data_IF_422644248186
#
_entry.id   IF_422644248186
#
_cell.length_a   1.000
_cell.length_b   1.000
_cell.length_c   1.000
_cell.angle_alpha   90.00
_cell.angle_beta   90.00
_cell.angle_gamma   90.00
#
_symmetry.space_group_name_H-M   'P 1'
#
loop_
_entity.id
_entity.type
_entity.pdbx_description
1 polymer ?
#
# COMPACT_ATOMS: atom_id res chain seq x y z
N UNK A 1 -20.77 51.41 26.42
CA UNK A 1 -18.87 51.35 25.94
C UNK A 1 -18.34 50.15 27.18
N UNK A 2 -17.84 48.83 26.49
CA UNK A 2 -17.62 47.85 26.84
C UNK A 2 -15.99 48.30 27.68
N UNK A 3 -15.53 47.66 29.12
CA UNK A 3 -14.11 48.03 29.46
C UNK A 3 -12.99 47.36 28.85
N UNK A 4 -11.95 47.24 28.78
CA UNK A 4 -10.66 46.36 28.98
C UNK A 4 -10.52 45.91 30.28
N UNK A 5 -9.95 44.67 30.31
CA UNK A 5 -9.50 43.75 31.52
C UNK A 5 -8.44 43.35 31.01
N UNK A 6 -7.26 43.91 31.03
CA UNK A 6 -6.12 43.40 30.92
C UNK A 6 -5.71 42.49 32.71
N UNK A 7 -5.04 41.91 32.71
CA UNK A 7 -4.32 40.90 33.73
C UNK A 7 -3.11 40.71 33.57
N UNK A 8 -2.36 41.27 34.75
CA UNK A 8 -0.62 40.75 34.39
C UNK A 8 -0.82 40.74 36.10
N UNK A 9 -0.41 39.66 36.27
CA UNK A 9 0.81 39.85 37.40
C UNK A 9 2.03 38.20 37.77
N UNK A 10 3.10 38.59 37.88
CA UNK A 10 4.06 37.83 37.98
C UNK A 10 4.48 37.04 39.21
N UNK A 11 4.87 36.25 39.79
CA UNK A 11 6.05 35.74 39.57
C UNK A 11 6.95 34.37 39.88
N UNK A 12 7.76 33.68 39.38
CA UNK A 12 9.07 33.69 39.66
C UNK A 12 9.16 31.82 40.48
N UNK A 13 10.20 31.16 39.93
CA UNK A 13 11.30 30.38 40.50
C UNK A 13 11.82 29.20 38.92
N UNK A 14 13.06 29.77 38.41
CA UNK A 14 14.26 29.33 38.88
C UNK A 14 15.01 28.06 38.18
N UNK A 15 15.96 28.09 36.66
CA UNK A 15 17.02 27.32 36.34
C UNK A 15 16.81 26.48 36.21
N UNK A 16 17.34 25.61 35.09
CA UNK A 16 18.89 25.11 34.68
C UNK A 16 18.54 24.69 33.55
N UNK A 17 19.05 25.08 32.66
CA UNK A 17 20.05 24.48 31.30
C UNK A 17 20.85 25.10 30.42
N UNK A 18 21.79 25.53 30.76
CA UNK A 18 22.91 25.97 30.02
C UNK A 18 24.05 25.00 29.59
N UNK A 19 24.57 25.14 28.54
CA UNK A 19 25.62 24.68 27.62
C UNK A 19 26.09 23.10 27.48
N UNK A 20 25.36 22.58 26.41
CA UNK A 20 26.16 21.54 25.28
C UNK A 20 26.35 22.40 24.51
N UNK A 21 26.92 23.29 23.81
CA UNK A 21 27.93 23.61 22.68
C UNK A 21 28.95 23.33 22.40
N UNK A 22 29.59 22.34 22.16
CA UNK A 22 31.04 22.63 21.36
C UNK A 22 31.59 20.73 21.13
N UNK A 23 32.18 21.20 20.21
CA UNK A 23 33.10 19.63 19.43
C UNK A 23 32.39 18.75 19.05
N UNK A 24 31.94 18.90 17.60
CA UNK A 24 32.67 17.70 16.39
C UNK A 24 32.99 18.83 15.09
N UNK A 25 33.91 19.06 15.44
CA UNK A 25 34.41 19.12 14.01
C UNK A 25 34.96 17.75 13.52
N UNK A 26 34.54 17.04 12.26
CA UNK A 26 34.93 16.19 11.55
C UNK A 26 35.57 15.94 10.64
N UNK A 27 36.64 15.45 10.01
CA UNK A 27 37.51 16.26 9.12
C UNK A 27 36.94 15.94 7.88
N UNK A 28 37.60 16.99 6.65
CA UNK A 28 37.64 17.18 5.28
C UNK A 28 37.99 16.05 4.64
N UNK A 29 37.52 15.41 4.02
CA UNK A 29 38.68 14.53 2.71
C UNK A 29 39.33 14.78 1.67
N UNK A 30 40.25 14.85 1.79
CA UNK A 30 41.20 15.84 0.59
C UNK A 30 40.90 15.27 -0.97
N UNK A 31 40.55 16.10 -1.97
CA UNK A 31 40.83 14.68 -3.58
C UNK A 31 42.03 14.52 -3.59
N UNK A 32 41.84 13.24 -4.02
CA UNK A 32 42.69 12.63 -4.35
C UNK A 32 42.42 12.45 -5.64
N UNK A 33 43.11 13.01 -7.14
CA UNK A 33 43.41 13.10 -8.28
C UNK A 33 43.84 10.99 -8.37
N UNK A 34 43.12 10.26 -9.17
CA UNK A 34 43.45 8.97 -9.90
C UNK A 34 44.26 9.54 -10.98
N UNK A 35 45.28 9.24 -11.28
CA UNK A 35 45.91 9.48 -12.88
C UNK A 35 45.74 8.11 -13.98
N UNK A 36 45.33 8.18 -14.92
CA UNK A 36 45.19 7.63 -15.69
C UNK A 36 46.18 6.22 -15.86
N UNK A 37 46.31 5.29 -15.75
CA UNK A 37 47.36 4.04 -16.11
C UNK A 37 46.74 2.94 -17.07
N UNK A 38 46.90 3.67 -18.46
CA UNK A 38 46.64 2.36 -19.56
C UNK A 38 47.07 1.25 -18.89
N UNK A 39 46.42 -0.11 -19.62
CA UNK A 39 47.01 -1.58 -20.21
C UNK A 39 46.13 -2.37 -21.01
N UNK A 40 46.37 -1.94 -22.17
CA UNK A 40 46.17 -3.17 -23.31
C UNK A 40 45.05 -4.37 -23.22
N UNK A 41 44.16 -4.34 -23.56
CA UNK A 41 42.94 -5.31 -24.03
C UNK A 41 43.15 -5.60 -25.21
N UNK A 42 44.02 -7.01 -25.77
CA UNK A 42 43.11 -7.92 -26.78
C UNK A 42 42.62 -7.87 -27.61
N UNK A 43 42.73 -7.67 -29.05
CA UNK A 43 40.90 -8.09 -29.37
C UNK A 43 40.80 -9.42 -29.89
N UNK A 44 39.51 -9.28 -30.40
CA UNK A 44 39.13 -10.32 -31.47
C UNK A 44 37.90 -9.61 -32.45
N UNK A 45 38.39 -10.29 -33.83
CA UNK A 45 37.53 -10.86 -34.57
C UNK A 45 36.49 -9.81 -35.20
N UNK A 46 36.68 -9.39 -36.44
CA UNK A 46 36.02 -8.89 -37.25
C UNK A 46 34.67 -9.73 -37.56
N UNK A 47 33.52 -9.67 -37.61
CA UNK A 47 31.74 -10.24 -37.91
C UNK A 47 31.99 -9.54 -38.91
N UNK A 48 31.89 -10.05 -40.32
CA UNK A 48 30.80 -9.41 -41.91
C UNK A 48 29.31 -9.15 -40.98
N UNK A 49 28.56 -8.69 -42.19
CA UNK A 49 27.40 -7.99 -41.70
C UNK A 49 26.41 -9.12 -42.36
N UNK A 50 25.52 -9.96 -41.92
CA UNK A 50 24.53 -10.56 -42.41
C UNK A 50 23.79 -9.75 -43.51
N UNK A 51 23.04 -10.81 -44.27
CA UNK A 51 22.26 -9.83 -45.29
C UNK A 51 20.36 -9.87 -44.77
N UNK A 52 19.61 -8.70 -45.33
CA UNK A 52 18.44 -8.50 -44.73
C UNK A 52 17.47 -9.49 -45.81
N UNK A 53 16.57 -9.98 -44.93
CA UNK A 53 15.94 -10.58 -45.63
C UNK A 53 14.80 -10.02 -46.71
N UNK A 54 14.56 -10.26 -47.94
CA UNK A 54 13.57 -10.16 -48.69
C UNK A 54 12.54 -10.43 -48.55
N UNK A 55 11.33 -9.75 -49.53
CA UNK A 55 9.60 -9.89 -48.74
C UNK A 55 9.15 -11.22 -49.62
N UNK A 56 8.42 -12.06 -48.64
CA UNK A 56 7.52 -13.19 -48.87
C UNK A 56 6.43 -12.30 -50.09
N UNK A 57 5.96 -12.79 -51.06
CA UNK A 57 5.03 -12.60 -52.21
C UNK A 57 4.24 -13.84 -51.59
N UNK A 58 2.60 -12.85 -51.08
CA UNK A 58 1.69 -14.08 -51.42
C UNK A 58 0.48 -14.04 -53.10
N UNK A 59 0.38 -15.45 -52.83
CA UNK A 59 -0.14 -15.09 -54.33
C UNK A 59 -1.48 -15.09 -54.17
N UNK A 60 -2.00 -14.32 -56.06
CA UNK A 60 -3.19 -13.89 -55.81
C UNK A 60 -4.23 -15.04 -56.03
N UNK A 61 -5.32 -14.64 -55.63
CA UNK A 61 -6.36 -16.12 -55.71
C UNK A 61 -7.61 -14.56 -56.55
N UNK A 62 -7.92 -14.56 -57.45
CA UNK A 62 -9.21 -14.01 -58.18
C UNK A 62 -10.39 -14.88 -57.68
N UNK A 63 -11.33 -14.33 -57.34
CA UNK A 63 -12.71 -14.44 -58.50
C UNK A 63 -14.19 -14.89 -57.02
N UNK A 64 -14.82 -14.19 -56.49
CA UNK A 64 -15.81 -14.53 -55.92
C UNK A 64 -16.69 -12.57 -56.18
N UNK A 65 -17.51 -12.71 -57.21
CA UNK A 65 -18.66 -11.35 -57.19
C UNK A 65 -19.29 -11.67 -55.86
N UNK A 66 -19.60 -10.28 -55.10
CA UNK A 66 -20.14 -9.62 -54.46
C UNK A 66 -21.71 -9.87 -55.09
N UNK A 67 -22.90 -10.15 -54.46
CA UNK A 67 -24.00 -9.51 -54.77
C UNK A 67 -24.22 -8.59 -53.95
N UNK A 68 -24.64 -7.63 -54.70
CA UNK A 68 -25.30 -6.11 -54.06
C UNK A 68 -26.60 -6.62 -53.14
N UNK A 69 -26.39 -6.29 -52.10
CA UNK A 69 -27.94 -6.58 -51.36
C UNK A 69 -28.39 -5.11 -50.96
N UNK A 70 -29.04 -4.43 -51.97
CA UNK A 70 -30.03 -2.91 -51.51
C UNK A 70 -30.82 -3.30 -50.22
N UNK A 71 -30.92 -2.61 -49.24
CA UNK A 71 -32.31 -2.81 -48.03
C UNK A 71 -32.26 -3.40 -47.04
N UNK A 72 -30.98 -3.16 -45.93
CA UNK A 72 -31.22 -3.59 -44.21
C UNK A 72 -31.56 -2.05 -43.73
N UNK A 73 -32.91 -1.50 -43.39
CA UNK A 73 -32.53 -1.18 -42.30
C UNK A 73 -32.26 -1.03 -40.93
N UNK A 74 -31.47 -0.25 -40.29
CA UNK A 74 -30.92 -0.57 -38.97
C UNK A 74 -31.73 -0.58 -37.89
N UNK A 75 -31.95 -1.26 -37.38
CA UNK A 75 -32.80 -1.56 -36.42
C UNK A 75 -31.75 -0.29 -35.26
N UNK A 76 -33.25 0.53 -34.82
CA UNK A 76 -32.81 1.81 -33.64
C UNK A 76 -32.92 0.75 -32.73
N UNK A 77 -31.99 0.85 -31.70
CA UNK A 77 -31.92 0.15 -30.66
C UNK A 77 -32.41 1.16 -29.67
N UNK A 78 -33.54 1.53 -29.76
CA UNK A 78 -34.37 2.05 -28.52
C UNK A 78 -34.30 1.43 -27.25
N UNK A 79 -33.96 1.87 -26.04
CA UNK A 79 -34.31 1.64 -24.61
C UNK A 79 -33.26 0.53 -24.13
N UNK A 80 -31.93 0.84 -24.41
CA UNK A 80 -31.20 0.09 -22.93
C UNK A 80 -30.97 1.68 -22.25
N UNK A 81 -31.80 1.58 -21.38
CA UNK A 81 -31.77 2.68 -20.37
C UNK A 81 -30.18 1.95 -19.52
N UNK A 82 -29.13 2.84 -19.65
CA UNK A 82 -28.31 2.36 -18.64
C UNK A 82 -29.10 2.78 -17.28
N UNK A 83 -28.93 1.88 -16.16
CA UNK A 83 -29.07 3.03 -14.92
C UNK A 83 -28.46 4.18 -15.07
N UNK A 84 -29.09 5.08 -15.05
CA UNK A 84 -28.91 6.58 -14.66
C UNK A 84 -28.15 6.53 -12.74
N UNK A 85 -26.79 6.34 -12.81
CA UNK A 85 -26.74 6.29 -11.00
C UNK A 85 -27.48 7.56 -10.87
N UNK A 86 -28.61 7.22 -10.57
CA UNK A 86 -29.14 8.42 -9.39
C UNK A 86 -27.99 8.34 -8.27
N UNK A 87 -27.72 10.11 -8.75
CA UNK A 87 -27.05 10.34 -6.99
C UNK A 87 -27.64 10.17 -6.38
N UNK A 88 -26.60 9.26 -5.15
CA UNK A 88 -27.23 8.82 -4.19
C UNK A 88 -27.46 10.47 -3.18
N UNK A 89 -28.70 10.46 -3.00
CA UNK A 89 -29.00 11.22 -2.17
C UNK A 89 -27.72 11.43 -0.98
N UNK A 90 -26.97 12.17 -0.23
CA UNK A 90 -26.53 12.44 0.91
C UNK A 90 -27.00 13.09 2.09
N UNK A 91 -27.97 12.93 2.23
CA UNK A 91 -28.93 13.61 3.27
C UNK A 91 -28.17 13.99 4.51
N UNK A 92 -27.25 13.14 4.68
CA UNK A 92 -26.64 13.25 6.58
C UNK A 92 -25.63 13.92 6.37
N UNK A 93 -24.61 13.97 5.27
CA UNK A 93 -23.47 14.70 4.87
C UNK A 93 -24.10 16.14 4.72
N UNK A 94 -25.28 16.03 3.54
CA UNK A 94 -26.09 17.53 3.32
C UNK A 94 -25.80 18.24 4.45
N UNK A 95 -27.23 17.80 5.42
CA UNK A 95 -27.54 18.19 6.70
C UNK A 95 -26.82 18.55 7.62
N UNK A 96 -25.47 18.11 7.91
CA UNK A 96 -24.19 17.99 8.86
C UNK A 96 -23.40 19.25 8.14
N UNK A 97 -23.95 19.84 6.62
CA UNK A 97 -22.88 20.82 6.15
C UNK A 97 -23.67 22.04 6.47
N UNK A 98 -25.25 21.67 6.49
CA UNK A 98 -26.09 22.87 6.51
C UNK A 98 -25.89 23.51 8.20
N UNK A 99 -25.61 22.63 9.09
CA UNK A 99 -25.56 23.08 10.31
C UNK A 99 -23.32 23.54 10.45
N UNK A 100 -22.59 23.16 9.86
CA UNK A 100 -21.59 23.77 10.12
C UNK A 100 -22.02 25.19 9.37
N UNK A 101 -22.67 25.62 8.48
CA UNK A 101 -22.84 26.27 8.04
C UNK A 101 -23.42 27.45 9.09
N UNK A 102 -24.66 27.03 9.50
CA UNK A 102 -25.47 27.94 10.46
C UNK A 102 -24.00 27.51 11.79
N UNK A 103 -24.00 27.07 12.25
CA UNK A 103 -22.66 26.78 13.57
C UNK A 103 -21.65 28.17 13.08
N UNK A 104 -21.39 28.78 11.72
CA UNK A 104 -19.64 29.33 11.93
C UNK A 104 -21.11 30.99 11.65
N UNK A 105 -22.35 30.88 11.26
CA UNK A 105 -23.04 32.24 11.09
C UNK A 105 -23.76 32.40 12.20
N UNK A 106 -23.66 31.70 14.01
CA UNK A 106 -24.37 31.67 15.00
C UNK A 106 -23.99 33.04 15.61
N UNK A 107 -24.65 33.64 16.62
CA UNK A 107 -24.65 34.72 17.44
C UNK A 107 -24.05 33.77 19.16
N UNK A 108 -23.94 34.22 19.83
CA UNK A 108 -23.71 33.44 21.32
C UNK A 108 -23.96 32.82 21.94
N UNK A 109 -25.54 33.68 21.45
CA UNK A 109 -26.31 33.02 22.72
C UNK A 109 -27.65 31.87 21.78
N UNK A 110 -27.00 31.74 20.43
CA UNK A 110 -27.39 30.41 19.77
C UNK A 110 -26.91 29.02 19.99
N UNK A 111 -25.27 29.48 20.34
CA UNK A 111 -24.28 28.14 20.41
C UNK A 111 -24.83 27.01 21.44
N UNK A 112 -25.18 27.17 22.22
CA UNK A 112 -25.79 25.94 23.20
C UNK A 112 -26.96 24.99 22.00
N UNK A 113 -27.38 25.75 21.61
CA UNK A 113 -29.08 25.00 21.38
C UNK A 113 -28.19 24.54 19.77
N UNK A 114 -27.51 24.92 19.08
CA UNK A 114 -26.62 24.78 18.11
C UNK A 114 -25.98 23.53 17.96
N UNK A 115 -24.93 23.71 19.47
CA UNK A 115 -23.79 22.71 19.86
C UNK A 115 -25.02 21.48 20.30
N UNK A 116 -26.29 21.54 20.92
CA UNK A 116 -27.05 19.59 21.03
C UNK A 116 -28.04 19.13 19.88
N UNK A 117 -28.09 20.17 19.02
CA UNK A 117 -28.64 19.67 17.37
C UNK A 117 -27.11 19.21 16.88
N UNK A 118 -26.16 19.89 16.84
CA UNK A 118 -24.87 18.82 15.96
C UNK A 118 -24.51 18.03 15.83
N UNK A 119 -24.28 17.30 17.54
CA UNK A 119 -24.21 16.04 18.14
C UNK A 119 -24.99 15.33 16.97
N UNK A 120 -26.13 15.27 16.82
CA UNK A 120 -26.89 13.91 16.45
C UNK A 120 -27.05 13.46 14.72
N UNK A 121 -26.43 15.05 14.15
CA UNK A 121 -26.17 15.01 12.73
C UNK A 121 -24.40 14.73 12.10
N UNK A 122 -23.84 15.10 13.18
CA UNK A 122 -22.12 14.68 13.61
C UNK A 122 -22.32 13.00 13.44
N UNK A 123 -22.85 12.08 13.94
CA UNK A 123 -23.31 10.93 14.10
C UNK A 123 -23.95 10.37 13.26
N UNK A 124 -24.87 10.98 12.67
CA UNK A 124 -25.26 10.40 11.10
C UNK A 124 -24.53 10.85 9.64
N UNK A 125 -23.91 11.45 10.01
CA UNK A 125 -22.87 11.88 8.62
C UNK A 125 -21.79 11.17 8.87
N UNK A 126 -21.25 11.18 10.34
CA UNK A 126 -20.07 9.82 9.91
C UNK A 126 -20.29 8.41 9.93
N UNK A 127 -21.63 8.11 10.35
CA UNK A 127 -22.29 6.11 9.90
C UNK A 127 -22.56 6.25 8.15
N UNK A 128 -22.80 7.58 7.96
CA UNK A 128 -22.63 7.58 5.71
C UNK A 128 -21.59 7.94 5.46
N UNK A 129 -20.69 8.32 6.01
CA UNK A 129 -19.04 8.76 5.50
C UNK A 129 -18.65 7.22 5.86
N UNK A 130 -18.48 6.29 7.12
CA UNK A 130 -17.93 4.90 7.01
C UNK A 130 -18.48 4.43 5.60
N UNK A 131 -19.81 3.77 5.05
CA UNK A 131 -20.40 3.50 4.18
C UNK A 131 -19.46 4.11 2.71
N UNK A 132 -19.65 5.41 2.65
CA UNK A 132 -19.04 5.98 1.80
C UNK A 132 -17.28 5.68 1.23
N UNK A 133 -16.98 5.87 2.52
CA UNK A 133 -15.60 5.39 2.52
C UNK A 133 -15.22 3.77 1.43
N UNK A 134 -16.12 2.77 1.70
CA UNK A 134 -15.83 1.35 1.36
C UNK A 134 -16.63 1.65 0.19
N UNK A 135 -17.47 2.32 -0.43
CA UNK A 135 -18.35 2.29 -1.69
C UNK A 135 -18.02 3.07 -3.18
N UNK A 136 -18.00 4.58 -2.48
CA UNK A 136 -16.92 5.63 -3.17
C UNK A 136 -16.14 6.67 -2.41
N UNK A 137 -15.07 5.99 -2.08
CA UNK A 137 -13.87 6.72 -1.51
C UNK A 137 -13.58 8.08 -2.42
N UNK A 138 -13.77 8.31 -3.73
CA UNK A 138 -14.11 9.90 -3.72
C UNK A 138 -14.92 10.53 -3.26
N UNK A 139 -16.06 10.52 -3.32
CA UNK A 139 -17.03 11.09 -1.92
C UNK A 139 -16.77 11.05 -1.14
N UNK A 140 -16.42 10.20 -0.30
CA UNK A 140 -16.12 10.00 1.07
C UNK A 140 -15.20 11.47 1.26
N UNK A 141 -13.94 11.35 0.48
CA UNK A 141 -12.84 12.35 0.74
C UNK A 141 -13.19 14.24 0.28
N UNK A 142 -14.69 14.00 -0.60
CA UNK A 142 -15.13 15.39 -1.08
C UNK A 142 -15.79 15.55 0.54
N UNK A 143 -16.91 14.62 1.12
CA UNK A 143 -17.38 15.35 1.79
C UNK A 143 -16.56 15.45 3.42
N UNK A 144 -14.95 15.18 3.68
CA UNK A 144 -14.72 15.75 4.42
C UNK A 144 -14.45 16.91 5.35
N UNK A 145 -14.71 16.88 6.31
CA UNK A 145 -14.72 18.52 7.26
C UNK A 145 -13.03 19.17 7.10
N UNK A 146 -13.04 20.14 6.38
CA UNK A 146 -12.03 20.58 6.34
C UNK A 146 -11.37 21.03 7.62
N UNK A 147 -9.70 21.17 7.11
CA UNK A 147 -8.92 21.37 8.33
C UNK A 147 -9.47 23.05 9.71
N UNK A 148 -10.01 23.60 9.09
CA UNK A 148 -9.79 24.83 9.48
C UNK A 148 -11.46 25.17 9.93
N UNK A 149 -12.00 24.07 9.07
CA UNK A 149 -13.76 24.05 9.88
C UNK A 149 -14.16 23.39 11.50
N UNK A 150 -13.04 22.97 11.36
CA UNK A 150 -12.84 22.35 12.40
C UNK A 150 -12.52 22.97 14.02
N UNK A 151 -11.71 23.93 13.68
CA UNK A 151 -11.10 25.02 15.02
C UNK A 151 -12.61 25.61 15.61
N UNK A 152 -13.02 25.63 16.74
CA UNK A 152 -14.20 26.47 17.80
C UNK A 152 -15.23 25.47 17.07
N UNK A 153 -15.64 24.11 16.81
CA UNK A 153 -16.40 23.42 17.15
C UNK A 153 -16.62 23.07 18.32
N UNK A 154 -18.02 23.13 18.63
CA UNK A 154 -18.36 21.89 20.12
C UNK A 154 -17.48 20.43 20.42
N UNK A 155 -16.78 20.64 21.47
CA UNK A 155 -15.80 19.09 21.49
C UNK A 155 -16.74 18.17 21.61
N UNK A 156 -18.20 17.91 21.68
CA UNK A 156 -18.75 16.76 21.66
C UNK A 156 -19.35 16.65 19.82
N UNK A 157 -19.46 18.06 19.41
CA UNK A 157 -19.22 17.81 17.83
C UNK A 157 -18.15 17.41 17.33
N UNK A 158 -16.97 17.44 17.16
CA UNK A 158 -15.77 17.35 16.69
C UNK A 158 -15.33 15.92 17.41
N UNK A 159 -15.50 15.44 18.49
CA UNK A 159 -15.44 13.98 18.74
C UNK A 159 -16.16 12.99 17.76
N UNK A 160 -16.89 13.28 17.09
CA UNK A 160 -17.78 12.62 16.31
C UNK A 160 -17.16 12.88 14.80
N UNK A 161 -16.39 13.76 14.77
CA UNK A 161 -15.64 13.86 12.99
C UNK A 161 -14.81 12.42 12.66
N UNK A 162 -14.46 12.62 11.72
CA UNK A 162 -13.52 11.49 10.80
C UNK A 162 -12.05 11.72 11.05
N UNK A 163 -11.12 11.11 11.53
CA UNK A 163 -9.89 11.68 11.91
C UNK A 163 -9.03 12.05 10.18
N UNK A 164 -8.49 13.12 10.17
CA UNK A 164 -7.41 13.68 8.76
C UNK A 164 -6.15 12.87 9.47
N UNK A 165 -6.09 12.36 7.91
CA UNK A 165 -4.84 11.68 7.93
C UNK A 165 -3.95 12.29 6.84
N UNK A 166 -2.75 12.65 7.66
CA UNK A 166 -1.67 13.14 6.80
C UNK A 166 0.14 12.83 7.19
N UNK A 167 0.30 11.36 6.55
CA UNK A 167 2.00 11.39 7.21
C UNK A 167 2.41 10.35 5.88
N UNK A 168 3.50 10.12 6.42
CA UNK A 168 4.53 9.03 5.78
C UNK A 168 3.82 7.72 6.07
N UNK A 169 3.64 6.47 5.67
CA UNK A 169 3.07 5.31 5.94
C UNK A 169 3.22 4.12 4.98
N UNK A 170 3.14 3.29 5.41
CA UNK A 170 3.10 1.93 4.66
C UNK A 170 1.45 1.69 3.62
N UNK A 171 1.72 1.86 2.73
CA UNK A 171 0.85 0.94 1.88
C UNK A 171 0.88 -0.58 1.40
N UNK A 172 0.01 -1.59 2.30
CA UNK A 172 0.43 -3.08 2.19
C UNK A 172 -0.68 -3.09 1.09
N UNK A 173 -0.61 -3.74 -0.18
CA UNK A 173 -1.69 -4.95 -1.05
C UNK A 173 -1.12 -6.13 -0.57
N UNK A 174 -1.76 -6.98 -0.06
CA UNK A 174 -2.00 -8.64 0.30
C UNK A 174 -2.77 -9.08 -0.32
N UNK A 175 -2.23 -10.78 -0.93
CA UNK A 175 -3.15 -11.74 -1.75
C UNK A 175 -3.32 -12.68 -1.30
N UNK A 176 -4.15 -13.26 -1.11
CA UNK A 176 -4.51 -14.68 0.16
C UNK A 176 -5.24 -15.73 -0.80
N UNK A 177 -4.74 -16.66 -0.45
CA UNK A 177 -5.04 -18.18 -1.40
C UNK A 177 -5.55 -19.47 -0.56
N UNK A 178 -6.47 -20.10 -1.20
CA UNK A 178 -7.47 -19.94 -1.92
C UNK A 178 -8.16 -17.72 -1.43
N UNK A 179 -8.36 -17.23 -2.62
CA UNK A 179 -9.08 -16.00 -2.23
C UNK A 179 -10.89 -16.12 -2.10
N UNK A 180 -11.33 -15.02 -1.02
CA UNK A 180 -12.51 -14.34 -1.61
C UNK A 180 -12.62 -13.69 -2.71
N UNK A 181 -14.13 -13.87 -3.22
CA UNK A 181 -14.37 -12.86 -4.55
C UNK A 181 -13.03 -11.50 -4.87
N UNK A 182 -13.05 -10.69 -4.11
CA UNK A 182 -12.04 -10.01 -3.95
C UNK A 182 -10.47 -10.17 -3.25
N UNK A 183 -9.83 -11.00 -4.50
CA UNK A 183 -8.58 -11.37 -3.90
C UNK A 183 -7.72 -10.58 -3.57
N UNK A 184 -7.61 -9.03 -3.56
CA UNK A 184 -6.66 -8.15 -3.16
C UNK A 184 -6.95 -6.94 -2.04
N UNK A 185 -6.61 -7.32 -0.79
CA UNK A 185 -6.69 -6.68 0.59
C UNK A 185 -5.89 -5.37 0.46
N UNK A 186 -6.31 -3.93 0.57
CA UNK A 186 -5.28 -2.97 1.10
C UNK A 186 -5.50 -2.36 2.46
N UNK A 187 -4.05 -2.65 3.04
CA UNK A 187 -4.07 -1.99 4.44
C UNK A 187 -3.33 -0.63 4.71
N UNK A 188 -3.72 0.68 5.23
CA UNK A 188 -2.29 1.46 5.37
C UNK A 188 -2.17 1.65 6.58
N UNK A 189 -0.85 1.17 6.90
CA UNK A 189 -0.37 1.66 7.96
C UNK A 189 0.69 3.19 8.74
N UNK A 190 -0.05 3.77 9.61
CA UNK A 190 0.55 5.40 9.55
C UNK A 190 0.11 5.47 11.36
N UNK A 191 1.55 5.61 11.82
CA UNK A 191 2.15 6.14 12.96
C UNK A 191 1.84 4.62 14.16
N UNK A 192 1.80 3.52 13.29
CA UNK A 192 1.98 1.85 14.10
C UNK A 192 0.42 2.03 14.01
N UNK A 193 -0.57 2.50 13.46
CA UNK A 193 -2.31 2.37 13.42
C UNK A 193 -2.26 1.56 12.09
N UNK A 194 -3.12 0.14 11.68
CA UNK A 194 -2.97 -0.26 10.76
C UNK A 194 -4.92 0.09 10.48
N UNK A 195 -5.09 0.57 9.00
CA UNK A 195 -6.33 0.53 8.41
C UNK A 195 -6.62 -0.08 7.18
N UNK A 196 -7.63 -0.33 6.76
CA UNK A 196 -8.63 -0.90 6.17
C UNK A 196 -8.71 0.13 4.96
N UNK A 197 -7.84 -0.09 3.97
CA UNK A 197 -7.51 0.86 3.37
C UNK A 197 -8.68 1.23 1.97
N UNK A 198 -8.94 2.01 1.32
CA UNK A 198 -9.40 2.61 0.26
C UNK A 198 -9.50 3.54 -0.69
N UNK A 199 -9.51 3.24 -1.84
CA UNK A 199 -8.75 5.05 -2.88
C UNK A 199 -9.41 4.57 -4.16
N UNK A 200 -9.30 5.66 -5.02
CA UNK A 200 -9.66 5.32 -6.35
C UNK A 200 -8.43 5.83 -7.29
N UNK A 201 -8.88 5.84 -8.86
CA UNK A 201 -8.00 6.39 -9.38
C UNK A 201 -6.57 5.52 -9.52
N UNK A 202 -5.32 6.33 -9.81
CA UNK A 202 -4.09 5.99 -10.10
C UNK A 202 -3.75 4.96 -8.59
N UNK A 203 -4.34 4.83 -7.62
CA UNK A 203 -3.66 4.29 -6.45
C UNK A 203 -4.33 3.07 -6.43
N UNK A 204 -5.47 2.36 -7.39
CA UNK A 204 -6.26 1.11 -7.35
C UNK A 204 -5.08 -0.02 -7.84
N UNK A 205 -4.22 0.74 -8.88
CA UNK A 205 -3.60 -0.27 -9.93
C UNK A 205 -1.97 -0.36 -8.41
N UNK A 206 -1.62 0.37 -7.58
CA UNK A 206 -0.51 0.61 -6.56
C UNK A 206 -0.66 -0.92 -6.00
N UNK A 207 0.59 -1.49 -6.45
CA UNK A 207 1.33 -2.60 -5.59
C UNK A 207 1.74 -2.26 -3.92
N UNK A 208 2.01 -3.08 -2.98
CA UNK A 208 2.94 -2.52 -1.76
C UNK A 208 3.98 -1.59 -1.84
N UNK A 209 3.83 -0.74 -0.94
CA UNK A 209 4.67 0.78 -0.89
C UNK A 209 5.11 0.86 0.20
N UNK A 210 6.60 1.17 0.86
CA UNK A 210 6.47 1.31 2.52
C UNK A 210 7.01 3.21 2.28
N UNK A 211 6.73 3.74 3.27
CA UNK A 211 6.97 5.10 3.28
C UNK A 211 6.14 6.18 2.43
N UNK A 212 5.23 5.69 1.51
CA UNK A 212 4.09 5.97 1.05
C UNK A 212 4.19 8.02 1.62
N UNK A 213 3.90 8.80 1.05
CA UNK A 213 2.71 9.95 1.26
C UNK A 213 1.75 9.80 1.22
N UNK A 214 1.18 9.26 2.33
CA UNK A 214 -0.20 9.00 2.41
C UNK A 214 -1.31 10.36 2.91
N UNK A 215 -2.36 10.78 2.13
CA UNK A 215 -3.39 11.77 2.90
C UNK A 215 -4.65 11.29 2.72
N UNK A 216 -5.85 11.31 3.46
CA UNK A 216 -6.94 10.87 3.55
C UNK A 216 -7.63 11.35 4.57
N UNK A 217 -8.87 10.45 4.84
CA UNK A 217 -9.67 10.59 6.35
C UNK A 217 -9.94 9.34 6.75
N UNK A 218 -10.31 8.98 7.95
CA UNK A 218 -10.22 7.53 8.51
C UNK A 218 -11.81 7.63 9.47
N UNK A 219 -12.65 7.19 9.55
CA UNK A 219 -13.74 6.77 10.49
C UNK A 219 -13.59 5.26 11.11
N UNK A 220 -13.06 5.47 12.20
CA UNK A 220 -12.60 4.05 12.96
C UNK A 220 -11.05 3.52 12.29
N UNK A 221 -11.70 2.13 12.02
CA UNK A 221 -10.21 1.50 11.38
C UNK A 221 -10.61 1.30 9.93
N UNK A 222 -11.33 1.81 9.27
CA UNK A 222 -11.66 1.83 7.92
C UNK A 222 -11.50 3.76 7.38
N UNK A 223 -10.49 3.27 5.99
CA UNK A 223 -9.64 4.71 6.06
C UNK A 223 -9.66 4.67 4.06
N UNK A 224 -9.94 6.16 3.88
CA UNK A 224 -10.02 6.62 2.58
C UNK A 224 -8.84 7.37 1.85
N UNK A 225 -7.81 6.88 0.89
CA UNK A 225 -7.09 8.24 0.91
C UNK A 225 -7.01 8.79 -0.71
N UNK A 226 -6.52 9.61 -0.69
CA UNK A 226 -6.62 10.28 -2.06
C UNK A 226 -5.79 9.49 -3.27
N UNK A 227 -5.60 9.70 -4.30
CA UNK A 227 -4.60 9.11 -5.56
C UNK A 227 -3.30 9.96 -5.60
N UNK A 228 -3.88 11.20 -5.33
CA UNK A 228 -2.43 12.07 -5.50
C UNK A 228 -1.51 12.11 -4.08
N UNK A 229 0.22 12.41 -4.31
CA UNK A 229 0.37 12.48 -3.28
C UNK A 229 1.00 13.71 -2.12
N UNK A 230 0.15 14.73 -2.41
CA UNK A 230 0.21 15.87 -1.40
C UNK A 230 -1.64 15.94 -1.38
N UNK A 231 -1.53 17.00 -0.54
CA UNK A 231 -2.98 17.67 -0.10
C UNK A 231 -2.43 19.18 -0.10
N UNK A 232 -3.43 19.87 -0.61
CA UNK A 232 -3.52 21.39 -0.45
C UNK A 232 -3.76 21.46 0.70
N UNK A 233 -3.28 22.74 1.17
CA UNK A 233 -3.43 23.29 2.68
C UNK A 233 -4.43 24.32 2.65
N UNK A 234 -5.89 24.31 3.51
CA UNK A 234 -6.56 25.17 3.85
C UNK A 234 -6.39 26.79 4.16
N UNK A 235 -6.76 27.77 4.23
CA UNK A 235 -6.56 28.85 4.50
C UNK A 235 -6.89 29.16 6.18
N UNK A 236 -7.07 28.57 6.69
CA UNK A 236 -6.97 28.33 8.32
C UNK A 236 -5.73 28.01 8.47
N UNK A 237 -5.22 26.67 7.82
CA UNK A 237 -4.10 26.16 7.92
C UNK A 237 -2.61 26.80 7.60
N UNK A 238 -2.96 28.06 6.74
CA UNK A 238 -1.84 28.66 6.21
C UNK A 238 -1.95 29.60 7.16
N UNK A 239 -3.04 30.31 7.18
CA UNK A 239 -3.13 31.28 8.60
C UNK A 239 -2.30 31.22 10.20
N UNK A 240 -2.71 29.73 10.64
CA UNK A 240 -1.94 29.59 11.34
C UNK A 240 -0.73 28.90 11.92
N UNK A 241 -0.02 28.68 10.22
CA UNK A 241 1.82 28.69 9.55
C UNK A 241 2.16 30.26 9.27
N UNK A 242 1.30 31.42 9.28
CA UNK A 242 1.59 32.04 9.11
C UNK A 242 1.76 32.43 7.57
N UNK A 243 1.50 31.77 6.77
CA UNK A 243 2.03 32.01 5.64
C UNK A 243 0.78 32.58 5.17
N UNK A 244 0.78 33.15 3.65
CA UNK A 244 -0.11 34.04 3.02
C UNK A 244 -1.70 33.31 2.19
N UNK A 245 -2.57 33.50 2.45
CA UNK A 245 -3.49 33.02 2.28
C UNK A 245 -3.65 32.51 0.87
N UNK A 246 -2.97 32.94 -0.17
CA UNK A 246 -2.95 33.14 -1.55
C UNK A 246 -1.82 32.14 -2.15
N UNK A 247 -0.82 31.85 -0.49
CA UNK A 247 0.06 31.08 -1.38
C UNK A 247 -0.17 29.77 -1.53
N UNK A 248 0.58 28.96 -2.64
CA UNK A 248 0.65 27.41 -2.77
C UNK A 248 1.20 26.25 -2.07
N UNK A 249 0.35 26.37 -1.18
CA UNK A 249 1.25 25.84 0.26
C UNK A 249 0.62 23.98 -0.10
N UNK A 250 1.01 23.13 0.06
CA UNK A 250 0.66 21.88 -0.04
C UNK A 250 1.12 20.94 0.89
N UNK A 251 1.00 19.66 1.37
CA UNK A 251 1.25 18.78 2.87
C UNK A 251 1.60 17.38 1.70
N UNK A 252 3.36 17.37 2.34
CA UNK A 252 3.34 15.88 1.50
C UNK A 252 4.02 14.98 2.99
N UNK A 253 3.08 14.18 3.18
CA UNK A 253 3.16 13.23 4.13
C UNK A 253 3.39 13.91 5.30
N UNK A 254 2.92 14.91 5.86
CA UNK A 254 3.02 15.86 7.08
C UNK A 254 3.94 16.89 6.75
N UNK A 255 4.78 16.74 5.87
CA UNK A 255 5.56 17.83 5.58
C UNK A 255 5.32 18.87 4.78
N UNK A 256 5.60 20.47 5.06
CA UNK A 256 4.58 21.44 3.78
C UNK A 256 5.41 22.09 3.57
N UNK A 257 5.40 22.00 1.94
CA UNK A 257 6.24 22.95 1.22
C UNK A 257 5.27 24.01 0.45
N UNK A 258 5.81 24.98 -0.10
CA UNK A 258 5.37 26.47 -0.50
C UNK A 258 6.28 26.54 -1.91
N UNK A 259 5.44 26.81 -2.71
CA UNK A 259 5.47 26.75 -4.20
C UNK A 259 5.20 28.49 -4.36
N UNK A 260 5.69 28.99 -5.31
CA UNK A 260 5.73 29.88 -6.21
C UNK A 260 4.24 30.29 -6.92
N UNK A 261 3.86 29.14 -7.46
CA UNK A 261 3.09 28.81 -8.55
C UNK A 261 2.80 27.17 -8.86
N UNK A 262 1.80 26.85 -9.92
CA UNK A 262 1.36 25.64 -10.49
C UNK A 262 2.52 24.95 -11.00
N UNK A 263 3.36 25.87 -12.00
CA UNK A 263 4.21 25.61 -12.76
C UNK A 263 5.63 24.75 -11.83
N UNK A 264 5.79 25.25 -10.40
CA UNK A 264 6.68 25.00 -9.89
C UNK A 264 6.31 23.96 -8.95
N UNK A 265 5.03 23.32 -8.85
CA UNK A 265 4.61 21.99 -8.52
C UNK A 265 4.66 21.17 -9.14
N UNK A 266 4.36 21.54 -10.16
CA UNK A 266 4.16 20.11 -11.29
C UNK A 266 5.37 18.85 -11.17
N UNK A 267 6.94 20.21 -11.69
CA UNK A 267 7.82 19.00 -11.35
C UNK A 267 7.98 18.22 -10.11
N UNK A 268 7.23 18.72 -9.10
CA UNK A 268 7.71 17.86 -7.57
C UNK A 268 6.35 17.15 -7.59
N UNK A 269 5.49 17.10 -8.23
CA UNK A 269 4.45 16.23 -8.16
C UNK A 269 5.04 14.77 -8.98
N UNK A 270 5.12 15.26 -10.31
CA UNK A 270 5.94 14.24 -11.34
C UNK A 270 6.86 13.71 -10.38
N UNK A 271 7.83 14.09 -9.69
CA UNK A 271 9.34 13.40 -8.79
C UNK A 271 8.17 12.42 -8.06
N UNK A 272 7.29 13.00 -7.10
CA UNK A 272 6.60 11.95 -6.35
C UNK A 272 6.13 10.88 -6.96
N UNK A 273 5.53 11.12 -8.21
CA UNK A 273 4.75 9.91 -9.03
C UNK A 273 5.51 9.04 -9.39
N UNK A 274 6.55 9.34 -10.05
CA UNK A 274 8.24 8.54 -10.05
C UNK A 274 8.61 7.71 -9.19
N UNK A 275 8.75 8.06 -7.89
CA UNK A 275 8.91 7.28 -6.65
C UNK A 275 7.83 6.35 -6.19
N UNK A 276 6.76 6.78 -6.42
CA UNK A 276 5.44 5.43 -6.19
C UNK A 276 5.50 4.44 -7.14
N UNK A 277 6.38 5.17 -8.46
CA UNK A 277 6.18 3.83 -9.78
C UNK A 277 7.16 3.13 -9.68
N UNK A 278 8.48 3.15 -8.96
CA UNK A 278 9.87 2.17 -9.36
C UNK A 278 9.36 0.69 -8.34
N UNK A 279 9.75 -0.02 -9.24
CA UNK A 279 10.19 -1.47 -9.19
C UNK A 279 10.49 -1.29 -7.27
N UNK A 280 9.42 -2.74 -6.72
CA UNK A 280 9.90 -2.67 -5.38
C UNK A 280 8.99 -2.02 -4.50
N UNK A 281 8.79 -2.28 -3.35
CA UNK A 281 8.40 -1.81 -1.87
C UNK A 281 8.91 -0.38 -1.89
N UNK A 282 9.94 -0.40 -1.76
CA UNK A 282 10.54 0.60 -0.92
C UNK A 282 10.35 2.17 -1.86
N UNK A 283 9.82 2.74 -1.54
CA UNK A 283 9.76 4.55 -1.83
C UNK A 283 11.24 5.10 -1.10
N UNK A 284 11.85 6.11 -1.92
CA UNK A 284 12.79 7.08 -1.40
C UNK A 284 12.54 7.89 -0.45
N UNK A 285 13.03 8.25 1.22
CA UNK A 285 12.40 9.06 1.92
C UNK A 285 13.29 9.00 3.29
N UNK A 286 13.21 9.74 4.03
CA UNK A 286 13.96 9.80 5.46
C UNK A 286 13.39 8.23 6.07
N UNK A 287 14.30 7.23 6.63
CA UNK A 287 13.69 5.91 7.27
C UNK A 287 13.99 4.81 6.72
N UNK A 288 13.69 4.73 5.46
CA UNK A 288 13.67 3.57 4.61
C UNK A 288 14.98 2.97 5.14
N UNK A 289 14.61 1.07 5.29
CA UNK A 289 15.76 0.21 6.21
C UNK A 289 16.39 0.35 4.72
N UNK A 290 17.93 0.03 5.24
CA UNK A 290 18.99 -0.40 3.95
C UNK A 290 18.31 -1.93 3.77
N UNK A 291 17.84 -2.24 2.43
CA UNK A 291 17.19 -3.20 2.40
C UNK A 291 18.18 -3.87 1.52
N UNK A 292 18.20 -5.27 1.77
CA UNK A 292 19.07 -6.32 0.84
C UNK A 292 19.55 -5.75 -0.80
N UNK A 293 21.25 -6.23 -0.86
CA UNK A 293 21.96 -5.65 -1.79
C UNK A 293 21.47 -5.80 -3.10
N UNK A 294 21.54 -4.53 -3.64
CA UNK A 294 21.64 -4.58 -5.19
C UNK A 294 21.12 -5.28 -6.20
N UNK A 295 19.72 -5.76 -6.30
CA UNK A 295 19.63 -6.30 -7.75
C UNK A 295 17.91 -5.62 -7.82
N UNK A 296 17.60 -5.70 -9.50
CA UNK A 296 16.24 -5.16 -9.51
C UNK A 296 15.68 -6.00 -8.50
N UNK A 297 14.29 -5.79 -8.39
CA UNK A 297 13.18 -6.34 -7.63
C UNK A 297 13.04 -7.58 -7.82
N UNK A 298 12.87 -8.22 -9.11
CA UNK A 298 12.71 -9.18 -9.87
C UNK A 298 13.59 -10.06 -10.17
N UNK A 299 14.58 -9.47 -10.63
CA UNK A 299 16.01 -10.12 -11.45
C UNK A 299 16.90 -10.52 -10.22
N UNK A 300 17.51 -11.18 -10.64
CA UNK A 300 18.99 -11.88 -9.96
C UNK A 300 18.57 -12.49 -8.54
N UNK A 301 19.80 -12.60 -7.88
CA UNK A 301 19.79 -13.88 -6.70
C UNK A 301 18.48 -12.62 -5.45
N UNK A 302 17.84 -13.67 -4.96
CA UNK A 302 16.90 -13.35 -3.78
C UNK A 302 17.26 -14.03 -2.90
N UNK A 303 17.25 -13.39 -1.59
CA UNK A 303 17.42 -14.12 -0.32
C UNK A 303 16.13 -13.98 0.65
N UNK A 304 15.64 -15.49 0.59
CA UNK A 304 14.55 -15.45 1.35
C UNK A 304 14.96 -15.89 3.10
N UNK A 305 14.40 -15.46 4.22
CA UNK A 305 14.19 -16.42 5.33
C UNK A 305 12.67 -16.93 5.64
N UNK A 306 13.20 -17.89 6.31
CA UNK A 306 11.67 -18.43 7.19
C UNK A 306 12.11 -18.54 8.49
N UNK A 307 11.09 -17.74 8.87
CA UNK A 307 10.81 -17.87 10.69
C UNK A 307 9.74 -18.55 11.39
N UNK A 308 9.66 -19.70 11.71
CA UNK A 308 8.75 -20.43 12.64
C UNK A 308 8.37 -19.54 14.03
N UNK A 309 7.02 -20.15 14.15
CA UNK A 309 6.63 -19.32 15.20
C UNK A 309 5.34 -20.47 16.09
N UNK A 310 5.75 -20.33 17.30
CA UNK A 310 4.59 -20.91 18.02
C UNK A 310 3.71 -20.06 18.99
N UNK A 311 3.07 -20.82 19.79
CA UNK A 311 2.11 -19.71 21.16
C UNK A 311 2.51 -20.21 21.87
N UNK A 312 1.70 -19.95 23.40
CA UNK A 312 2.14 -20.46 24.11
C UNK A 312 0.79 -21.15 24.64
N UNK A 313 -0.13 -21.23 24.02
CA UNK A 313 -1.31 -22.29 24.26
C UNK A 313 -1.82 -23.30 23.09
N UNK A 314 -0.16 -22.98 22.41
CA UNK A 314 -0.59 -24.52 21.32
C UNK A 314 1.13 -24.25 20.73
N UNK A 315 1.76 -24.65 22.08
CA UNK A 315 3.70 -25.14 21.57
C UNK A 315 4.31 -26.16 20.45
N UNK A 316 5.19 -25.55 19.75
CA UNK A 316 5.75 -26.48 19.05
C UNK A 316 5.67 -25.53 17.48
N UNK A 317 6.66 -27.08 16.86
CA UNK A 317 6.97 -26.34 15.12
C UNK A 317 6.08 -26.65 14.24
N UNK A 318 6.04 -25.90 13.19
CA UNK A 318 4.61 -26.54 12.29
C UNK A 318 5.40 -27.49 11.47
N UNK A 319 6.75 -27.37 11.24
CA UNK A 319 7.52 -28.17 9.95
C UNK A 319 9.00 -28.25 10.23
N UNK A 320 9.72 -29.59 10.50
CA UNK A 320 11.28 -30.36 10.66
C UNK A 320 11.82 -28.95 9.73
N UNK A 321 13.21 -28.88 9.96
CA UNK A 321 14.44 -28.29 9.01
C UNK A 321 14.31 -29.07 7.72
N UNK A 322 14.01 -30.67 7.57
CA UNK A 322 14.52 -31.60 6.72
C UNK A 322 12.88 -31.06 5.91
N UNK A 323 12.00 -30.92 6.14
CA UNK A 323 10.60 -30.70 5.18
C UNK A 323 10.84 -29.18 4.60
N UNK A 324 11.14 -28.29 5.63
CA UNK A 324 11.58 -26.67 4.79
C UNK A 324 12.86 -26.99 3.65
N UNK A 325 13.43 -27.65 4.25
CA UNK A 325 14.82 -27.76 3.09
C UNK A 325 14.34 -28.34 1.86
N UNK A 326 13.66 -29.11 1.77
CA UNK A 326 13.08 -30.28 0.53
C UNK A 326 12.34 -29.03 -0.50
N UNK A 327 11.09 -28.31 0.57
CA UNK A 327 10.16 -27.16 -0.31
C UNK A 327 11.75 -26.28 -0.73
N UNK A 328 12.15 -25.72 0.17
CA UNK A 328 13.12 -24.65 -0.51
C UNK A 328 13.98 -25.06 -2.13
N UNK A 329 14.72 -26.39 -2.01
CA UNK A 329 15.10 -26.67 -3.05
C UNK A 329 14.40 -26.94 -4.34
N UNK A 330 13.15 -27.45 -3.90
CA UNK A 330 11.84 -27.35 -5.24
C UNK A 330 11.43 -25.96 -5.68
N UNK A 331 11.42 -25.24 -4.32
CA UNK A 331 10.89 -23.65 -5.32
C UNK A 331 11.93 -22.71 -5.42
N UNK A 332 13.48 -23.43 -5.41
CA UNK A 332 14.49 -22.80 -5.99
C UNK A 332 14.43 -23.73 -7.12
N UNK A 333 14.68 -24.42 -7.62
CA UNK A 333 14.32 -25.05 -8.99
C UNK A 333 13.41 -24.71 -9.70
N UNK A 334 12.36 -24.68 -9.17
CA UNK A 334 11.06 -23.68 -10.19
C UNK A 334 11.43 -22.76 -10.64
N UNK A 335 11.99 -21.54 -9.38
CA UNK A 335 12.58 -20.13 -10.31
C UNK A 335 13.51 -19.92 -11.25
N UNK A 336 14.02 -21.30 -10.98
CA UNK A 336 15.01 -20.80 -11.77
C UNK A 336 15.24 -21.37 -13.12
N UNK A 337 14.23 -22.61 -13.24
CA UNK A 337 13.98 -23.12 -14.52
C UNK A 337 13.09 -22.40 -15.12
N UNK A 338 11.94 -21.75 -14.82
CA UNK A 338 10.96 -20.35 -14.94
C UNK A 338 11.29 -19.34 -15.41
N UNK A 339 12.23 -19.30 -14.76
CA UNK A 339 13.02 -17.51 -15.32
C UNK A 339 14.15 -17.85 -15.89
N UNK A 340 14.47 -18.94 -16.46
CA UNK A 340 15.98 -19.35 -17.22
C UNK A 340 16.60 -18.90 -16.72
N UNK A 341 16.83 -18.96 -15.35
CA UNK A 341 18.49 -18.63 -14.51
C UNK A 341 18.41 -17.32 -14.16
N UNK A 342 17.19 -16.31 -14.58
CA UNK A 342 17.49 -14.68 -14.32
C UNK A 342 17.30 -14.52 -12.70
N UNK A 343 16.39 -15.43 -12.41
CA UNK A 343 15.78 -15.49 -10.84
C UNK A 343 16.26 -16.53 -10.15
N UNK A 344 16.68 -16.45 -9.29
CA UNK A 344 17.61 -17.51 -8.41
C UNK A 344 17.11 -17.26 -6.76
N UNK A 345 16.76 -18.04 -5.83
CA UNK A 345 16.19 -18.07 -4.94
C UNK A 345 17.47 -18.94 -3.55
N UNK A 346 17.82 -17.66 -2.87
CA UNK A 346 18.78 -18.82 -1.76
C UNK A 346 17.96 -18.61 -0.38
N UNK A 347 17.98 -19.79 0.41
CA UNK A 347 16.80 -19.67 1.61
C UNK A 347 17.76 -19.79 2.71
N UNK A 348 16.98 -19.42 4.21
CA UNK A 348 17.93 -19.29 5.56
C UNK A 348 16.72 -19.81 6.00
N UNK A 349 16.92 -20.62 7.12
CA UNK A 349 15.78 -21.25 8.19
C UNK A 349 16.68 -20.59 9.50
N UNK A 350 15.82 -19.46 9.89
CA UNK A 350 16.00 -18.93 11.41
C UNK A 350 15.66 -20.92 12.30
N UNK A 351 16.69 -21.01 13.14
CA UNK A 351 17.16 -22.47 13.77
C UNK A 351 16.18 -22.47 14.88
N UNK A 352 15.55 -21.18 15.19
CA UNK A 352 14.82 -22.00 16.39
C UNK A 352 13.17 -21.43 16.21
N UNK A 353 12.59 -22.01 17.12
CA UNK A 353 10.97 -21.65 16.95
C UNK A 353 10.58 -20.63 18.10
N UNK A 354 10.41 -19.35 17.31
CA UNK A 354 9.81 -17.91 17.79
C UNK A 354 8.75 -18.35 18.65
N UNK A 355 8.47 -18.01 20.03
CA UNK A 355 7.51 -18.21 20.98
C UNK A 355 6.73 -16.63 20.59
N UNK A 356 5.63 -17.13 20.16
CA UNK A 356 4.45 -15.40 19.63
C UNK A 356 4.04 -14.86 21.33
N UNK A 357 4.04 -13.55 21.57
CA UNK A 357 3.62 -13.02 22.76
C UNK A 357 2.33 -12.98 23.10
N UNK A 358 1.65 -12.89 22.32
CA UNK A 358 0.09 -13.00 21.99
C UNK A 358 -0.34 -14.79 21.74
N UNK A 359 -1.23 -15.21 22.56
CA UNK A 359 -1.36 -16.60 22.21
C UNK A 359 -2.51 -16.96 20.69
N UNK A 360 -2.67 -17.82 20.40
CA UNK A 360 -3.08 -18.45 19.54
C UNK A 360 -4.61 -18.01 19.18
N UNK A 361 -4.75 -18.06 20.24
CA UNK A 361 -6.48 -18.24 20.27
C UNK A 361 -6.59 -16.18 19.99
N UNK A 362 -5.64 -15.49 20.47
CA UNK A 362 -5.59 -14.17 20.32
C UNK A 362 -5.81 -13.48 18.45
N UNK A 363 -5.05 -14.48 17.84
CA UNK A 363 -4.43 -14.58 16.46
C UNK A 363 -5.91 -14.84 15.57
N UNK A 364 -6.43 -16.37 16.17
CA UNK A 364 -7.62 -16.67 15.71
C UNK A 364 -8.42 -16.36 16.03
N UNK A 365 -9.17 -15.00 16.62
CA UNK A 365 -9.87 -14.27 16.74
C UNK A 365 -10.87 -13.36 15.57
N UNK A 366 -9.56 -12.80 14.77
CA UNK A 366 -10.16 -12.27 13.16
C UNK A 366 -9.33 -12.43 12.14
N UNK A 367 -9.84 -12.91 11.08
CA UNK A 367 -9.23 -12.55 9.88
C UNK A 367 -8.44 -11.22 9.92
N UNK A 368 -8.51 -10.54 10.17
CA UNK A 368 -7.51 -9.40 9.92
C UNK A 368 -6.52 -9.20 10.92
N UNK A 369 -6.20 -9.99 11.54
CA UNK A 369 -4.68 -9.98 12.72
C UNK A 369 -3.83 -10.88 12.04
N UNK A 370 -4.23 -11.13 10.66
CA UNK A 370 -2.56 -11.97 10.07
C UNK A 370 -1.58 -10.59 9.85
N UNK A 371 -1.69 -9.57 9.52
CA UNK A 371 -0.60 -8.30 9.41
C UNK A 371 0.02 -8.12 10.97
N UNK A 372 -0.83 -8.40 12.11
CA UNK A 372 -0.09 -8.14 13.26
C UNK A 372 0.50 -9.57 13.97
N UNK A 373 0.44 -10.62 13.02
CA UNK A 373 1.13 -11.57 13.49
C UNK A 373 2.55 -11.31 12.94
N UNK A 374 2.32 -10.87 11.60
CA UNK A 374 3.99 -10.69 10.68
C UNK A 374 4.53 -9.77 11.38
N UNK A 375 4.22 -8.39 11.73
CA UNK A 375 4.96 -7.62 12.88
C UNK A 375 5.20 -8.08 14.22
N UNK A 376 4.46 -8.65 14.89
CA UNK A 376 5.19 -9.47 16.06
C UNK A 376 6.61 -10.83 15.87
N UNK A 377 5.91 -11.45 14.87
CA UNK A 377 6.97 -12.09 13.80
C UNK A 377 8.20 -11.36 14.03
N UNK A 378 8.22 -10.75 13.03
CA UNK A 378 9.36 -9.83 13.02
C UNK A 378 9.90 -8.95 13.86
N UNK A 379 9.39 -8.61 15.17
CA UNK A 379 10.28 -7.76 16.32
C UNK A 379 10.74 -9.47 16.72
N UNK A 380 10.54 -10.40 17.05
CA UNK A 380 10.97 -11.74 17.47
C UNK A 380 11.85 -12.17 16.77
N UNK A 381 11.97 -12.22 15.82
CA UNK A 381 13.25 -12.63 15.17
C UNK A 381 14.22 -11.45 14.91
N UNK A 382 14.20 -10.36 14.88
CA UNK A 382 15.15 -8.90 15.28
C UNK A 382 15.95 -9.27 16.25
N UNK A 383 15.06 -9.40 17.46
CA UNK A 383 15.48 -9.69 18.77
C UNK A 383 16.28 -11.05 19.04
N UNK A 384 15.64 -12.30 18.23
CA UNK A 384 16.83 -13.48 17.82
C UNK A 384 18.22 -12.82 17.31
N UNK A 385 17.99 -12.41 16.12
CA UNK A 385 19.65 -12.22 15.64
C UNK A 385 20.29 -11.29 16.47
N UNK A 386 19.60 -10.26 17.05
CA UNK A 386 20.49 -9.81 18.38
C UNK A 386 21.59 -10.48 19.24
N UNK A 387 19.89 -11.64 20.05
CA UNK A 387 20.85 -12.49 20.94
C UNK A 387 21.94 -13.35 20.09
N UNK A 388 21.53 -13.35 18.62
CA UNK A 388 22.91 -14.95 18.15
C UNK A 388 23.60 -13.96 17.83
N UNK A 389 24.03 -12.54 17.44
CA UNK A 389 25.26 -11.79 17.32
C UNK A 389 25.08 -10.77 16.91
N UNK A 390 24.22 -10.64 16.52
CA UNK A 390 23.45 -9.09 15.70
C UNK A 390 24.18 -8.92 13.80
N UNK A 391 24.19 -9.95 13.57
CA UNK A 391 24.93 -9.92 12.35
C UNK A 391 23.71 -9.79 11.05
N UNK A 392 22.87 -9.63 11.68
CA UNK A 392 21.77 -9.22 10.16
C UNK A 392 21.47 -11.02 9.64
N UNK A 393 21.92 -11.94 10.07
CA UNK A 393 21.73 -13.68 9.32
C UNK A 393 19.81 -13.87 9.73
N UNK A 394 19.19 -13.04 10.95
CA UNK A 394 17.88 -13.59 11.03
C UNK A 394 17.56 -12.44 11.51
N UNK A 395 17.67 -11.06 10.95
CA UNK A 395 16.77 -10.04 10.86
C UNK A 395 16.14 -9.54 8.90
N UNK A 396 14.89 -10.24 9.25
CA UNK A 396 13.60 -10.21 8.22
C UNK A 396 14.22 -8.91 7.15
N UNK A 397 14.44 -7.58 7.62
CA UNK A 397 14.59 -6.27 6.86
C UNK A 397 16.04 -6.63 6.00
N UNK A 398 17.09 -7.62 6.43
CA UNK A 398 18.19 -7.87 5.25
C UNK A 398 17.85 -8.95 4.28
N UNK A 399 16.69 -8.84 4.90
CA UNK A 399 16.23 -10.22 3.33
C UNK A 399 15.29 -9.90 2.09
N UNK A 400 15.49 -10.09 0.95
CA UNK A 400 14.95 -9.97 0.05
C UNK A 400 12.83 -10.27 0.03
N UNK A 401 12.90 -10.86 0.34
CA UNK A 401 11.89 -11.70 0.89
C UNK A 401 12.01 -12.42 2.51
N UNK A 402 10.90 -12.52 3.26
CA UNK A 402 10.66 -13.48 4.69
C UNK A 402 9.32 -14.34 4.44
N UNK A 403 9.46 -15.46 4.85
CA UNK A 403 8.34 -16.06 5.49
C UNK A 403 8.00 -16.38 6.66
N UNK A 404 6.79 -16.04 7.03
CA UNK A 404 6.45 -16.55 8.40
C UNK A 404 5.53 -17.89 8.15
N UNK A 405 6.25 -18.69 8.92
CA UNK A 405 5.38 -20.44 9.28
C UNK A 405 4.51 -20.67 10.46
N UNK A 406 3.47 -20.57 10.58
CA UNK A 406 2.63 -20.86 12.13
C UNK A 406 1.50 -22.00 11.71
N UNK A 407 1.00 -22.32 12.75
CA UNK A 407 0.29 -23.67 13.27
C UNK A 407 -1.10 -23.01 12.65
N UNK A 408 -1.85 -23.74 11.75
CA UNK A 408 -3.29 -23.35 11.22
C UNK A 408 -4.49 -23.04 12.69
N UNK A 409 -4.55 -21.80 11.86
CA UNK A 409 -5.41 -20.99 11.85
C UNK A 409 -6.91 -20.77 11.36
N UNK A 410 -7.94 -21.63 11.99
CA UNK A 410 -9.24 -21.32 10.77
C UNK A 410 -9.60 -20.23 10.60
N UNK A 411 -9.32 -18.89 11.17
CA UNK A 411 -9.93 -17.80 11.04
C UNK A 411 -9.31 -17.23 9.86
N UNK A 412 -8.20 -17.57 9.16
CA UNK A 412 -7.47 -17.66 8.37
C UNK A 412 -7.92 -18.29 7.21
N UNK A 413 -8.44 -17.11 6.13
CA UNK A 413 -9.76 -18.28 4.94
C UNK A 413 -8.19 -19.02 3.67
N UNK A 414 -7.29 -18.06 4.33
CA UNK A 414 -5.56 -18.81 3.13
C UNK A 414 -5.04 -20.22 3.66
N UNK A 415 -4.12 -20.94 3.12
CA UNK A 415 -3.21 -21.48 2.96
C UNK A 415 -1.87 -20.96 3.22
N UNK A 416 -1.35 -20.25 2.15
CA UNK A 416 -0.69 -18.77 1.90
C UNK A 416 -1.30 -17.13 2.32
N UNK A 417 -0.47 -16.67 1.85
CA UNK A 417 -0.74 -15.47 1.99
C UNK A 417 0.38 -14.49 1.65
N UNK A 418 0.59 -13.60 0.28
CA UNK A 418 1.54 -12.71 0.38
C UNK A 418 1.36 -11.31 0.18
N UNK A 419 2.67 -10.13 0.62
CA UNK A 419 2.36 -9.05 0.11
C UNK A 419 2.76 -8.67 -2.05
N UNK A 420 2.18 -8.32 -2.50
CA UNK A 420 2.10 -7.74 -4.14
C UNK A 420 2.81 -7.27 -4.10
N UNK A 421 4.12 -7.51 -4.68
CA UNK A 421 5.65 -6.43 -4.84
C UNK A 421 5.83 -6.91 -3.94
N UNK A 422 5.41 -7.38 -2.26
CA UNK A 422 6.65 -6.40 -0.75
C UNK A 422 7.60 -7.77 -0.29
N UNK A 423 8.12 -7.55 0.22
CA UNK A 423 8.90 -9.13 0.88
C UNK A 423 8.26 -9.83 1.69
N UNK A 424 6.88 -9.89 2.24
CA UNK A 424 5.96 -10.20 3.30
C UNK A 424 5.45 -11.47 2.85
N UNK A 425 5.62 -12.86 3.23
CA UNK A 425 4.97 -13.70 3.33
C UNK A 425 4.22 -14.40 4.37
N UNK A 426 3.15 -14.91 4.70
CA UNK A 426 2.91 -15.76 5.42
C UNK A 426 1.83 -16.98 5.32
N UNK A 427 2.47 -18.21 6.19
CA UNK A 427 2.06 -19.30 5.50
C UNK A 427 1.19 -20.02 6.83
N UNK A 428 0.16 -20.79 6.93
CA UNK A 428 -1.04 -21.03 7.64
C UNK A 428 -1.29 -22.41 7.58
N UNK A 429 -0.09 -22.80 8.37
CA UNK A 429 0.10 -24.58 8.52
C UNK A 429 0.19 -25.12 7.48
N UNK A 430 0.84 -24.76 6.39
CA UNK A 430 1.06 -24.78 5.16
C UNK A 430 2.70 -25.19 4.64
N UNK A 431 2.85 -25.92 4.20
CA UNK A 431 5.14 -26.29 3.55
C UNK A 431 5.12 -26.37 2.05
N UNK A 432 3.63 -26.93 1.63
CA UNK A 432 4.09 -27.27 0.37
C UNK A 432 4.49 -26.61 -0.86
N UNK A 433 5.35 -27.07 -1.52
CA UNK A 433 6.07 -26.74 -2.22
C UNK A 433 5.70 -25.76 -3.49
N UNK A 434 4.36 -26.14 -3.95
CA UNK A 434 3.51 -25.27 -5.03
C UNK A 434 3.14 -23.93 -4.00
N UNK A 435 2.56 -23.84 -2.96
CA UNK A 435 2.09 -23.03 -2.15
C UNK A 435 2.80 -21.81 -2.20
N UNK A 436 4.17 -22.55 -1.52
CA UNK A 436 5.59 -21.43 -1.68
C UNK A 436 5.50 -20.50 -2.17
N UNK A 437 6.15 -21.49 -3.76
CA UNK A 437 6.43 -21.03 -4.70
C UNK A 437 5.19 -19.52 -5.75
N UNK A 438 4.02 -20.50 -5.34
CA UNK A 438 3.24 -19.57 -5.50
C UNK A 438 2.80 -18.34 -4.69
N UNK A 439 3.12 -18.07 -3.66
CA UNK A 439 2.86 -16.95 -2.44
C UNK A 439 4.08 -16.00 -3.37
N UNK A 440 5.37 -16.79 -2.88
CA UNK A 440 6.52 -16.01 -3.82
C UNK A 440 6.57 -15.51 -4.63
N UNK A 441 5.70 -15.77 -6.30
CA UNK A 441 4.84 -14.90 -7.46
C UNK A 441 4.29 -14.09 -6.89
N UNK A 442 3.00 -13.44 -6.14
CA UNK A 442 3.03 -12.66 -5.99
C UNK A 442 3.77 -11.58 -5.01
N UNK A 443 4.76 -11.76 -4.31
CA UNK A 443 6.15 -10.83 -4.40
C UNK A 443 6.77 -10.47 -5.82
N UNK A 444 7.06 -11.38 -6.84
CA UNK A 444 7.08 -10.51 -8.19
C UNK A 444 6.57 -9.21 -8.57
N UNK A 445 5.20 -9.94 -8.34
CA UNK A 445 4.09 -8.91 -8.65
C UNK A 445 3.01 -9.57 -9.76
N UNK A 446 2.90 -11.05 -9.33
CA UNK A 446 2.16 -11.75 -10.56
C UNK A 446 0.67 -11.49 -9.76
N UNK A 447 -0.64 -11.43 -9.88
CA UNK A 447 -1.64 -11.61 -9.42
C UNK A 447 -2.13 -13.23 -9.60
N UNK A 448 -3.41 -13.70 -9.22
CA UNK A 448 -3.64 -14.96 -9.26
C UNK A 448 -3.98 -14.86 -10.52
N UNK A 449 -3.92 -16.11 -11.19
CA UNK A 449 -4.58 -16.67 -12.58
C UNK A 449 -6.18 -17.47 -12.66
N UNK A 450 -6.83 -16.64 -13.88
CA UNK A 450 -8.45 -16.80 -13.33
C UNK A 450 -8.69 -18.06 -14.52
N UNK A 451 -9.74 -18.32 -14.36
CA UNK A 451 -10.43 -19.85 -15.65
C UNK A 451 -11.89 -18.66 -15.86
N UNK A 452 -11.82 -18.99 -17.29
CA UNK A 452 -13.18 -18.34 -17.91
C UNK A 452 -13.96 -18.60 -17.97
N UNK A 453 -14.86 -18.63 -17.24
CA UNK A 453 -16.44 -19.14 -17.79
C UNK A 453 -17.35 -18.54 -18.27
N UNK A 454 -17.54 -19.26 -19.47
CA UNK A 454 -18.82 -18.69 -20.31
C UNK A 454 -19.79 -18.81 -20.21
N UNK A 455 -20.86 -18.44 -20.46
CA UNK A 455 -22.07 -18.01 -20.36
C UNK A 455 -23.02 -18.26 -21.18
N UNK A 456 -22.21 -18.82 -22.61
CA UNK A 456 -22.80 -20.24 -22.99
C UNK A 456 -22.15 -20.78 -24.06
N UNK A 457 -22.37 -21.28 -25.22
CA UNK A 457 -21.39 -22.09 -26.28
C UNK A 457 -19.87 -21.63 -26.53
N UNK A 458 -19.85 -20.69 -26.85
CA UNK A 458 -19.21 -19.73 -27.36
C UNK A 458 -17.92 -19.21 -26.29
N UNK A 459 -16.95 -19.94 -26.77
CA UNK A 459 -16.00 -20.13 -25.38
C UNK A 459 -15.62 -19.08 -25.23
N UNK A 460 -15.62 -17.81 -26.46
CA UNK A 460 -14.99 -16.11 -25.98
C UNK A 460 -16.25 -15.15 -25.99
N UNK A 461 -17.68 -15.72 -26.15
CA UNK A 461 -18.90 -14.54 -25.69
C UNK A 461 -18.56 -14.39 -24.56
N UNK A 462 -19.83 -13.71 -23.78
CA UNK A 462 -20.21 -13.22 -22.53
C UNK A 462 -19.87 -14.09 -21.64
N UNK A 463 -19.55 -14.24 -20.37
CA UNK A 463 -19.04 -14.57 -19.21
C UNK A 463 -18.29 -14.21 -18.00
N UNK A 464 -17.61 -14.94 -17.07
CA UNK A 464 -17.29 -14.59 -15.71
C UNK A 464 -16.26 -15.38 -15.42
N UNK A 465 -15.40 -14.51 -14.51
CA UNK A 465 -13.81 -15.59 -13.89
C UNK A 465 -13.92 -16.01 -12.80
N UNK A 466 -13.73 -17.39 -12.44
CA UNK A 466 -13.41 -18.11 -11.66
C UNK A 466 -11.58 -17.75 -10.63
N UNK A 467 -12.07 -16.68 -10.13
CA UNK A 467 -10.54 -16.03 -9.12
C UNK A 467 -9.83 -17.39 -8.89
N UNK A 468 -8.17 -17.37 -8.85
CA UNK A 468 -7.50 -18.59 -8.88
C UNK A 468 -7.70 -20.00 -9.59
N UNK A 469 -8.60 -19.26 -10.67
CA UNK A 469 -9.28 -21.06 -11.13
C UNK A 469 -8.58 -22.04 -11.88
N UNK A 470 -7.37 -21.53 -12.89
CA UNK A 470 -6.76 -21.63 -13.15
C UNK A 470 -5.97 -23.12 -12.93
N UNK A 471 -5.92 -24.13 -13.94
CA UNK A 471 -5.55 -25.80 -13.15
C UNK A 471 -4.12 -25.53 -13.69
N UNK A 472 -3.56 -25.07 -14.59
CA UNK A 472 -2.87 -25.12 -15.51
C UNK A 472 -1.29 -24.33 -15.00
N UNK A 473 -1.62 -23.19 -14.19
CA UNK A 473 -0.53 -21.90 -14.04
C UNK A 473 -0.35 -22.02 -12.26
N UNK A 474 0.73 -21.93 -12.23
CA UNK A 474 1.24 -21.69 -10.66
C UNK A 474 0.46 -20.88 -10.03
N UNK A 475 -0.30 -19.73 -10.47
CA UNK A 475 -0.75 -18.33 -10.05
C UNK A 475 -2.37 -18.67 -9.88
N UNK A 476 -2.97 -20.28 -10.11
CA UNK A 476 -3.83 -20.94 -10.29
C UNK A 476 -3.79 -22.08 -9.47
N UNK A 477 -4.48 -23.34 -9.36
CA UNK A 477 -5.84 -23.62 -8.70
C UNK A 477 -4.14 -24.84 -8.63
N UNK A 478 -3.39 -24.62 -9.50
CA UNK A 478 -2.03 -26.23 -9.63
C UNK A 478 -1.01 -25.54 -8.41
N UNK A 479 -0.62 -24.22 -8.40
CA UNK A 479 -0.07 -23.61 -7.01
C UNK A 479 -0.62 -23.78 -5.14
#
# INVERSE_FOLDING_TARGET
>A
MPAYRTRALAAVLVLLAAAWSLSRRAPQPAARSVESAAASSTAPGRLEPEPAPSPVQRPAVSGVERPAVSGVQRPAVSGVQRPAVSGVERPAVAAFTEWLTDWRRADPGAEAALAARGVPLARARRAELRELIARDPAAALAAAVPAGLRVGLPAAVAAELEELLDARGDWEVTVSCPAPADGLQRTAILAGRRFTAHTHGRRLALATKYGLPLHGLAVDDLAAFAPEPWRALDDDEKVARGLAVDALAVSIGGEVEVFTGPAELEPRRAALLAAEAREGPYVPGPGTPPTAANTPWILGAKRVLWVQVDFADDPGAVASTAEIENTNTRVAAFFAATSHGRTTFSFTVLPGVLRMTRDKAFYNASATSAGQLQTAAAALAKAYDAANGGTGAYDPDKYDRWIVLFKRMPAYAFGGQAQLTGPQVRMNGNINPGTTYHELGHTQGLTHSHYWIPAGPVATGPGTHLEYGDPFDAMGRSG
#
